data_IF_124579912703
#
_entry.id   IF_124579912703
#
_cell.length_a   1.000
_cell.length_b   1.000
_cell.length_c   1.000
_cell.angle_alpha   90.00
_cell.angle_beta   90.00
_cell.angle_gamma   90.00
#
_symmetry.space_group_name_H-M   'P 1'
#
loop_
_entity.id
_entity.type
_entity.pdbx_description
1 polymer ?
#
# COMPACT_ATOMS: atom_id res chain seq x y z
N UNK A 1 18.32 68.45 -26.02
CA UNK A 1 18.96 67.84 -26.89
C UNK A 1 20.21 67.83 -26.20
N UNK A 2 20.35 66.59 -25.34
CA UNK A 2 21.85 66.41 -24.43
C UNK A 2 21.57 64.51 -24.60
N UNK A 3 22.72 64.14 -24.72
CA UNK A 3 22.83 62.88 -25.23
C UNK A 3 22.21 61.46 -23.99
N UNK A 4 21.48 60.87 -23.97
CA UNK A 4 21.24 59.26 -23.69
C UNK A 4 22.58 58.46 -23.23
N UNK A 5 23.12 57.95 -22.23
CA UNK A 5 24.03 57.18 -22.00
C UNK A 5 23.04 55.97 -21.04
N UNK A 6 22.89 54.76 -21.48
CA UNK A 6 21.85 53.90 -21.65
C UNK A 6 23.08 53.04 -20.82
N UNK A 7 23.23 52.67 -19.69
CA UNK A 7 23.75 51.65 -18.39
C UNK A 7 22.47 50.95 -18.10
N UNK A 8 22.31 49.90 -18.55
CA UNK A 8 21.56 48.98 -18.10
C UNK A 8 22.29 48.46 -17.43
N UNK A 9 22.70 48.21 -16.31
CA UNK A 9 23.10 47.05 -15.22
C UNK A 9 22.13 45.97 -15.05
N UNK A 10 22.02 45.18 -15.92
CA UNK A 10 21.31 43.83 -15.73
C UNK A 10 22.08 43.19 -14.41
N UNK A 11 21.20 42.85 -13.83
CA UNK A 11 21.64 41.97 -12.58
C UNK A 11 20.68 40.28 -12.69
N UNK A 12 22.09 39.70 -13.42
CA UNK A 12 21.79 38.77 -13.53
C UNK A 12 21.83 37.58 -12.09
N UNK A 13 20.54 37.80 -11.11
CA UNK A 13 20.51 37.13 -9.98
C UNK A 13 20.75 35.47 -10.71
N UNK A 14 22.29 34.91 -10.23
CA UNK A 14 22.30 33.56 -10.42
C UNK A 14 21.56 33.07 -8.61
N UNK A 15 20.11 33.11 -8.73
CA UNK A 15 19.57 31.87 -7.70
C UNK A 15 20.18 30.45 -7.91
N UNK A 16 21.34 30.30 -8.02
CA UNK A 16 21.62 29.24 -7.15
C UNK A 16 20.22 28.56 -6.29
N UNK A 17 19.43 28.45 -6.26
CA UNK A 17 18.33 27.61 -5.34
C UNK A 17 19.42 26.05 -5.69
N UNK A 18 20.38 25.94 -4.48
CA UNK A 18 20.29 24.98 -3.51
C UNK A 18 18.49 24.37 -3.22
N UNK A 19 18.26 23.71 -4.46
CA UNK A 19 16.81 22.43 -3.86
C UNK A 19 17.97 21.73 -3.05
N UNK A 20 17.84 21.92 -1.69
CA UNK A 20 17.56 20.81 -0.80
C UNK A 20 16.57 19.56 -1.18
N UNK A 21 16.84 18.77 -1.88
CA UNK A 21 16.04 17.83 -2.19
C UNK A 21 15.31 17.18 -1.06
N UNK A 22 13.89 17.63 -0.26
CA UNK A 22 13.39 17.24 0.26
C UNK A 22 13.78 15.70 0.73
N UNK A 23 14.71 15.17 1.77
CA UNK A 23 14.54 14.06 2.25
C UNK A 23 13.51 13.53 2.55
N UNK A 24 12.66 12.42 1.53
CA UNK A 24 11.70 12.01 1.63
C UNK A 24 12.24 10.82 3.06
N UNK A 25 10.75 11.36 4.22
CA UNK A 25 10.92 10.63 5.32
C UNK A 25 11.13 9.15 5.03
N UNK A 26 12.13 8.62 5.75
CA UNK A 26 12.73 7.26 5.62
C UNK A 26 11.37 6.31 5.90
N UNK A 27 10.63 5.18 5.04
CA UNK A 27 9.94 4.71 5.33
C UNK A 27 10.06 3.60 6.21
N UNK A 28 9.01 3.42 7.41
CA UNK A 28 9.27 2.55 8.26
C UNK A 28 9.01 0.93 8.30
N UNK A 29 9.35 0.06 9.21
CA UNK A 29 8.76 -1.27 8.62
C UNK A 29 7.11 -0.98 9.68
N UNK A 30 6.44 -1.71 8.89
CA UNK A 30 4.98 -1.58 9.67
C UNK A 30 4.42 -3.02 9.89
N UNK A 31 3.04 -3.19 10.55
CA UNK A 31 2.32 -4.38 10.31
C UNK A 31 1.34 -4.45 9.87
N UNK A 32 0.20 -5.13 9.91
CA UNK A 32 -1.08 -4.76 9.18
C UNK A 32 -2.23 -4.24 9.65
N UNK A 33 -1.71 -4.57 11.26
CA UNK A 33 -2.43 -4.04 12.48
C UNK A 33 -2.15 -2.55 12.98
N UNK A 34 -0.95 -2.48 12.50
CA UNK A 34 -0.40 -0.55 12.85
C UNK A 34 -1.27 -0.03 11.56
N UNK A 35 -1.13 -0.71 10.01
CA UNK A 35 -1.86 0.20 9.36
C UNK A 35 -3.04 0.43 9.06
N UNK A 36 -4.11 -0.49 9.62
CA UNK A 36 -5.45 -0.38 9.66
C UNK A 36 -6.03 0.65 10.28
N UNK A 37 -7.43 1.67 10.37
CA UNK A 37 -7.96 2.08 11.05
C UNK A 37 -8.26 2.31 11.93
N UNK A 38 -8.40 1.40 13.00
CA UNK A 38 -8.92 1.05 14.28
C UNK A 38 -8.40 -0.75 15.02
N UNK A 39 -8.83 -1.36 15.12
CA UNK A 39 -8.56 -3.09 15.85
C UNK A 39 -9.18 -3.57 14.56
N UNK A 40 -8.03 -4.32 14.12
CA UNK A 40 -8.22 -4.76 12.85
C UNK A 40 -8.79 -6.26 12.59
N UNK A 41 -9.27 -6.87 14.13
CA UNK A 41 -9.99 -8.33 14.88
C UNK A 41 -11.68 -7.71 14.60
N UNK A 42 -11.55 -6.19 14.63
CA UNK A 42 -13.08 -5.94 14.21
C UNK A 42 -13.62 -6.41 12.82
N UNK A 43 -13.23 -6.25 12.25
CA UNK A 43 -13.48 -6.93 10.47
C UNK A 43 -14.09 -7.96 10.39
N UNK A 44 -15.15 -7.36 10.09
CA UNK A 44 -16.70 -8.43 10.10
C UNK A 44 -16.75 -9.24 8.19
N UNK A 45 -16.33 -8.31 7.63
CA UNK A 45 -16.45 -8.89 5.89
C UNK A 45 -15.36 -8.92 5.54
N UNK A 46 -14.04 -9.82 4.54
CA UNK A 46 -13.27 -9.70 3.63
C UNK A 46 -14.39 -9.95 1.98
N UNK A 47 -13.41 -8.95 0.99
CA UNK A 47 -13.67 -9.33 -0.58
C UNK A 47 -12.84 -9.62 -0.72
N UNK A 48 -12.51 -10.38 -1.30
CA UNK A 48 -11.24 -11.32 -2.10
C UNK A 48 -10.96 -11.04 -3.51
N UNK A 49 -10.27 -10.40 -4.09
CA UNK A 49 -10.19 -10.26 -5.98
C UNK A 49 -9.05 -10.93 -6.54
N UNK A 50 -9.33 -11.53 -7.35
CA UNK A 50 -8.17 -12.47 -8.31
C UNK A 50 -7.83 -11.30 -9.15
N UNK A 51 -7.04 -11.19 -9.45
CA UNK A 51 -5.86 -10.53 -10.27
C UNK A 51 -6.16 -10.56 -11.57
N UNK A 52 -6.24 -12.17 -11.61
CA UNK A 52 -5.90 -12.86 -13.22
C UNK A 52 -7.26 -13.21 -13.48
N UNK A 53 -8.70 -12.93 -12.93
CA UNK A 53 -10.19 -13.35 -13.84
C UNK A 53 -10.65 -12.07 -13.63
N UNK A 54 -10.75 -11.22 -12.18
CA UNK A 54 -11.72 -10.10 -12.25
C UNK A 54 -12.63 -10.80 -10.81
N UNK A 55 -12.80 -12.34 -10.22
CA UNK A 55 -13.40 -12.96 -9.96
C UNK A 55 -13.44 -12.58 -8.26
N UNK A 56 -14.66 -12.16 -7.61
CA UNK A 56 -15.01 -11.70 -6.49
C UNK A 56 -15.44 -13.25 -5.89
N UNK A 57 -14.90 -13.04 -4.11
CA UNK A 57 -15.65 -13.64 -3.12
C UNK A 57 -15.51 -12.88 -2.56
N UNK A 58 -16.51 -12.99 -1.67
CA UNK A 58 -17.17 -12.47 0.00
C UNK A 58 -17.10 -13.52 1.42
N UNK A 59 -16.21 -13.33 2.34
CA UNK A 59 -15.99 -13.87 3.30
C UNK A 59 -16.70 -13.88 4.45
N UNK A 60 -17.99 -13.67 4.84
CA UNK A 60 -18.48 -12.99 6.33
C UNK A 60 -18.69 -14.06 7.72
N UNK A 61 -17.95 -15.43 7.22
CA UNK A 61 -17.61 -16.16 8.74
C UNK A 61 -16.66 -15.29 9.66
N UNK A 62 -17.35 -14.72 10.92
CA UNK A 62 -16.69 -13.96 11.39
C UNK A 62 -15.41 -14.74 12.11
N UNK A 63 -15.66 -16.02 12.44
CA UNK A 63 -14.53 -16.99 13.22
C UNK A 63 -13.43 -17.26 12.41
N UNK A 64 -13.61 -17.29 11.05
CA UNK A 64 -12.74 -17.12 10.03
C UNK A 64 -11.81 -16.03 9.96
N UNK A 65 -12.86 -15.21 9.82
CA UNK A 65 -12.10 -14.14 9.46
C UNK A 65 -11.06 -13.75 10.50
N UNK A 66 -11.69 -13.89 12.16
CA UNK A 66 -10.53 -13.38 13.08
C UNK A 66 -9.51 -14.21 13.16
N UNK A 67 -9.49 -16.02 12.56
CA UNK A 67 -8.47 -16.82 13.16
C UNK A 67 -7.78 -16.42 11.78
N UNK A 68 -8.21 -16.04 10.19
CA UNK A 68 -7.29 -15.48 9.69
C UNK A 68 -6.37 -14.16 9.38
N UNK A 69 -7.17 -13.40 10.19
CA UNK A 69 -6.35 -11.66 10.65
C UNK A 69 -5.42 -11.80 11.65
N UNK A 70 -5.92 -12.59 12.56
CA UNK A 70 -4.99 -13.28 13.93
C UNK A 70 -3.37 -13.56 13.52
N UNK A 71 -3.51 -14.50 12.34
CA UNK A 71 -1.74 -15.28 11.49
C UNK A 71 -0.96 -14.36 11.11
N UNK A 72 -2.15 -12.86 10.63
CA UNK A 72 -1.37 -11.82 9.59
C UNK A 72 -0.69 -10.73 9.90
N UNK A 73 -1.77 -10.39 11.01
CA UNK A 73 -1.60 -8.58 11.35
C UNK A 73 -0.67 -8.42 12.27
N UNK A 74 0.11 -9.10 12.85
CA UNK A 74 1.37 -9.12 13.18
C UNK A 74 2.78 -9.41 12.30
N UNK A 75 2.38 -9.69 11.03
CA UNK A 75 3.99 -9.65 9.91
C UNK A 75 4.07 -8.50 10.04
N UNK A 76 5.66 -8.61 10.35
CA UNK A 76 6.25 -7.50 9.59
C UNK A 76 6.57 -7.07 8.01
N UNK A 77 6.26 -5.83 7.77
CA UNK A 77 6.44 -5.60 6.12
C UNK A 77 7.66 -4.64 6.03
N UNK A 78 8.92 -5.21 5.64
CA UNK A 78 9.72 -3.74 5.38
C UNK A 78 9.76 -3.40 3.85
N UNK A 79 9.75 -2.05 4.16
CA UNK A 79 9.33 -0.87 2.91
C UNK A 79 10.85 -1.35 2.01
N UNK A 80 9.99 -1.73 0.69
CA UNK A 80 11.28 -1.97 -0.65
C UNK A 80 12.21 -0.44 -0.85
N UNK A 81 13.14 -1.14 -1.33
CA UNK A 81 14.08 0.45 -1.74
C UNK A 81 13.56 1.08 -3.10
N UNK A 82 12.69 -0.02 -3.80
CA UNK A 82 12.44 0.66 -5.04
C UNK A 82 10.80 0.94 -4.87
N UNK A 83 10.48 2.14 -4.56
CA UNK A 83 8.66 2.51 -4.85
C UNK A 83 8.24 2.78 -5.93
N UNK A 84 8.58 2.34 -7.24
CA UNK A 84 8.58 2.73 -8.27
C UNK A 84 6.80 1.65 -8.55
N UNK A 85 6.22 2.50 -9.50
CA UNK A 85 4.97 1.96 -9.44
C UNK A 85 4.43 0.67 -10.12
N UNK A 86 4.01 -0.55 -9.31
CA UNK A 86 4.04 -1.62 -10.45
C UNK A 86 2.71 -1.86 -10.39
N UNK A 87 2.27 -2.79 -11.52
CA UNK A 87 1.11 -2.50 -12.57
C UNK A 87 0.75 -4.40 -11.85
N UNK A 88 -0.56 -4.86 -12.07
CA UNK A 88 -1.42 -6.09 -11.87
C UNK A 88 -0.93 -6.46 -10.37
N UNK A 89 -1.79 -7.37 -9.92
CA UNK A 89 -1.65 -8.16 -8.51
C UNK A 89 -1.95 -9.36 -9.13
N UNK A 90 -1.88 -9.91 -8.33
CA UNK A 90 -2.59 -12.04 -8.02
C UNK A 90 -4.04 -11.50 -7.18
N UNK A 91 -3.47 -10.92 -6.00
CA UNK A 91 -4.58 -11.18 -4.83
C UNK A 91 -4.85 -10.02 -4.18
N UNK A 92 -6.27 -9.52 -4.31
CA UNK A 92 -6.71 -8.47 -3.60
C UNK A 92 -7.60 -8.31 -2.74
N UNK A 93 -7.66 -7.91 -1.44
CA UNK A 93 -7.83 -7.88 -0.48
C UNK A 93 -8.65 -6.67 0.17
N UNK A 94 -9.87 -6.78 0.26
CA UNK A 94 -10.72 -5.42 1.44
C UNK A 94 -11.21 -5.98 2.40
N UNK A 95 -10.94 -5.21 3.11
CA UNK A 95 -11.59 -5.10 4.45
C UNK A 95 -12.52 -4.60 5.30
N UNK A 96 -13.63 -4.99 5.57
CA UNK A 96 -14.60 -4.36 6.08
C UNK A 96 -15.24 -4.45 7.53
N UNK A 97 -15.90 -3.00 8.04
CA UNK A 97 -16.37 -2.95 9.30
C UNK A 97 -18.07 -2.77 8.80
N UNK A 98 -18.98 -3.83 8.78
CA UNK A 98 -20.19 -4.11 8.31
C UNK A 98 -19.92 -3.38 6.75
N UNK A 99 -20.86 -2.33 6.22
CA UNK A 99 -20.87 -2.08 4.86
C UNK A 99 -19.71 -0.72 4.42
N UNK A 100 -18.92 -0.53 5.57
CA UNK A 100 -17.83 0.38 5.18
C UNK A 100 -16.38 -0.02 4.87
N UNK A 101 -15.86 -0.03 3.86
CA UNK A 101 -14.19 -0.58 3.66
C UNK A 101 -13.67 0.59 4.35
N UNK A 102 -12.75 -0.52 4.99
CA UNK A 102 -11.89 0.16 5.97
C UNK A 102 -10.64 0.27 5.67
N UNK A 103 -9.98 -0.73 4.93
CA UNK A 103 -8.68 -1.21 4.23
C UNK A 103 -8.60 -2.34 3.59
N UNK A 104 -7.79 -1.53 2.34
CA UNK A 104 -7.01 -2.63 1.34
C UNK A 104 -6.09 -2.86 1.21
N UNK A 105 -5.19 -4.22 0.80
CA UNK A 105 -4.07 -4.50 0.05
C UNK A 105 -4.24 -5.51 -0.65
N UNK A 106 -2.61 -5.67 -1.13
CA UNK A 106 -2.20 -6.78 -1.72
C UNK A 106 -1.04 -7.15 -0.92
N UNK A 107 -0.57 -7.69 -1.82
CA UNK A 107 0.82 -8.72 -0.96
C UNK A 107 1.78 -8.26 -0.49
N UNK A 108 2.45 -7.34 -1.51
CA UNK A 108 3.47 -6.09 -1.56
C UNK A 108 3.59 -4.74 -1.55
N UNK A 109 1.93 -4.35 -1.46
CA UNK A 109 1.71 -2.74 -1.03
C UNK A 109 0.52 -2.35 -0.27
N UNK A 110 0.62 -1.80 0.55
CA UNK A 110 -0.19 -1.35 1.50
C UNK A 110 -0.44 0.62 1.97
N UNK A 111 -1.45 0.38 1.59
CA UNK A 111 -1.75 2.51 1.29
C UNK A 111 -0.55 3.15 0.22
N UNK A 112 -0.64 2.30 -0.52
CA UNK A 112 0.58 3.12 -1.95
C UNK A 112 1.88 3.02 -1.76
N UNK A 113 1.89 2.54 -0.50
CA UNK A 113 3.70 2.02 -0.46
C UNK A 113 4.41 0.29 -0.93
N UNK A 114 4.78 0.12 -1.37
CA UNK A 114 5.28 -1.30 -1.95
C UNK A 114 6.87 -1.55 -0.62
N UNK A 115 6.20 -2.64 -0.50
CA UNK A 115 6.97 -3.51 0.59
C UNK A 115 7.57 -4.81 -0.21
N UNK A 116 8.60 -5.18 0.23
CA UNK A 116 9.57 -6.78 0.12
C UNK A 116 8.65 -7.47 0.53
N UNK A 117 9.19 -8.89 -0.41
CA UNK A 117 8.36 -9.82 -0.39
C UNK A 117 8.09 -10.53 0.64
N UNK A 118 6.98 -10.72 1.39
CA UNK A 118 7.31 -11.70 2.52
C UNK A 118 6.38 -12.63 2.29
N UNK A 119 7.13 -14.23 2.61
CA UNK A 119 6.83 -15.48 1.97
C UNK A 119 5.52 -15.77 2.94
N UNK A 120 5.53 -15.80 4.52
CA UNK A 120 4.67 -16.11 5.75
C UNK A 120 3.22 -15.34 4.90
N UNK A 121 3.41 -14.04 4.67
CA UNK A 121 2.41 -13.20 4.41
C UNK A 121 1.58 -13.91 3.15
N UNK A 122 2.43 -13.77 1.96
CA UNK A 122 1.60 -14.84 0.98
C UNK A 122 1.42 -16.37 0.72
N UNK A 123 1.59 -16.73 1.92
CA UNK A 123 1.29 -18.23 2.34
C UNK A 123 -0.08 -18.34 2.32
N UNK A 124 -0.63 -17.67 3.57
CA UNK A 124 -1.56 -17.30 3.91
C UNK A 124 -2.65 -16.32 3.30
N UNK A 125 -2.11 -15.63 2.28
CA UNK A 125 -3.24 -14.96 1.32
C UNK A 125 -3.65 -16.05 0.56
N UNK A 126 -2.53 -16.76 0.07
CA UNK A 126 -2.79 -18.10 -1.04
C UNK A 126 -3.71 -18.77 -0.38
N UNK A 127 -3.73 -19.23 0.46
CA UNK A 127 -4.37 -19.89 1.07
C UNK A 127 -5.96 -19.92 1.57
N UNK A 128 -6.11 -18.72 1.54
CA UNK A 128 -7.21 -18.22 1.78
C UNK A 128 -7.95 -18.25 0.61
N UNK A 129 -7.70 -17.46 -0.86
CA UNK A 129 -8.07 -17.40 -1.70
C UNK A 129 -8.05 -19.12 -2.64
N UNK A 130 -7.08 -19.77 -2.16
CA UNK A 130 -7.10 -21.20 -2.33
C UNK A 130 -8.33 -22.06 -1.99
N UNK A 131 -8.98 -21.89 -0.58
CA UNK A 131 -10.08 -22.12 -0.07
C UNK A 131 -11.25 -21.61 -0.37
N UNK A 132 -11.18 -20.54 -0.61
CA UNK A 132 -12.41 -19.48 -0.95
C UNK A 132 -13.10 -20.07 -2.86
N UNK A 133 -11.91 -19.94 -3.27
CA UNK A 133 -12.58 -19.94 -4.74
C UNK A 133 -12.37 -21.46 -4.97
N UNK A 134 -11.82 -22.56 -4.53
CA UNK A 134 -11.58 -23.76 -4.69
C UNK A 134 -11.14 -24.51 -5.94
N UNK A 135 -9.85 -23.43 -6.01
CA UNK A 135 -8.63 -23.94 -7.27
C UNK A 135 -7.31 -23.53 -6.39
N UNK A 136 -6.39 -23.69 -7.17
CA UNK A 136 -4.54 -23.78 -7.16
C UNK A 136 -4.20 -22.35 -7.51
N UNK A 137 -3.60 -21.61 -6.65
CA UNK A 137 -3.18 -20.09 -7.48
C UNK A 137 -1.60 -20.68 -7.63
#
# INVERSE_FOLDING_TARGET
MKPLSMFLVMFVSLTACKTEQPELPKLESITLAEAYPGDILEVDKIELLDGSSGERKVVTDRAKIQSWLREIKDIVLTPDDNQEGRVGYLFGIELFEGEESKFGFIPNAVNGVNYEWNDKLELKIKALFEEQFGRTF
#
